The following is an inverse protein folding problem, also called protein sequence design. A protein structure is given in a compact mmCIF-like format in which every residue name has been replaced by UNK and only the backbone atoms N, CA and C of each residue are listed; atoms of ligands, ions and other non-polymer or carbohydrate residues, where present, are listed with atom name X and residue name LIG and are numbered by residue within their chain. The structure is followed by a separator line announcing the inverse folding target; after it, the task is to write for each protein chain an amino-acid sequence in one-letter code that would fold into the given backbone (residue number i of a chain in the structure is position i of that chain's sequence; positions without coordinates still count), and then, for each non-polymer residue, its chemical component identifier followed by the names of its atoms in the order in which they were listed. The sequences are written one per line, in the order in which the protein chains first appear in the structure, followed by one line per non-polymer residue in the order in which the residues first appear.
data_IF_376080217804
#
_entry.id   IF_376080217804
#
_cell.length_a   1.000
_cell.length_b   1.000
_cell.length_c   1.000
_cell.angle_alpha   90.00
_cell.angle_beta   90.00
_cell.angle_gamma   90.00
#
_symmetry.space_group_name_H-M   'P 1'
#
loop_
_entity.id
_entity.type
_entity.pdbx_description
1 polymer ?
#
# COMPACT_ATOMS: atom_id res chain seq x y z
N UNK A 1 15.20 8.52 57.12
CA UNK A 1 14.72 8.78 55.30
C UNK A 1 15.13 8.47 54.44
N UNK A 2 15.41 7.38 53.85
CA UNK A 2 16.07 7.53 52.55
C UNK A 2 15.60 6.62 51.72
N UNK A 3 14.73 7.58 50.73
CA UNK A 3 14.12 7.04 49.35
C UNK A 3 14.96 7.92 48.26
N UNK A 4 15.82 7.16 47.74
CA UNK A 4 16.46 7.54 46.28
C UNK A 4 16.47 6.41 45.87
N UNK A 5 15.73 5.67 44.98
CA UNK A 5 16.26 5.08 44.09
C UNK A 5 16.53 5.23 42.86
N UNK A 6 17.26 5.13 41.94
CA UNK A 6 17.29 5.43 40.60
C UNK A 6 16.93 4.78 40.02
N UNK A 7 16.12 5.14 38.31
CA UNK A 7 15.60 4.45 37.32
C UNK A 7 16.25 3.72 36.10
N UNK A 8 16.29 2.74 35.95
CA UNK A 8 16.74 1.58 35.49
C UNK A 8 16.74 2.29 33.57
N UNK A 9 17.91 2.18 32.93
CA UNK A 9 17.77 2.39 31.79
C UNK A 9 17.42 1.25 31.10
N UNK A 10 15.58 1.39 30.75
CA UNK A 10 15.55 0.45 30.12
C UNK A 10 15.58 0.63 28.66
N UNK A 11 16.00 0.57 27.78
CA UNK A 11 16.12 -0.07 26.54
C UNK A 11 15.14 -0.42 25.95
N UNK A 12 13.98 -0.02 25.40
CA UNK A 12 12.91 -0.76 24.84
C UNK A 12 12.77 -0.61 23.29
N UNK A 13 12.94 -1.72 22.81
CA UNK A 13 13.09 -1.79 21.04
C UNK A 13 13.01 -1.04 20.01
N UNK A 14 13.14 -0.75 19.16
CA UNK A 14 12.65 -0.13 17.75
C UNK A 14 11.41 -0.33 17.57
N UNK A 15 10.16 0.24 17.83
CA UNK A 15 8.64 0.11 17.60
C UNK A 15 8.92 -0.18 16.35
N UNK A 16 8.56 -1.89 15.92
CA UNK A 16 8.07 -2.77 15.26
C UNK A 16 7.25 -2.19 13.52
N UNK A 17 7.33 -1.67 12.72
CA UNK A 17 6.59 -1.45 11.93
C UNK A 17 5.26 -1.82 11.81
N UNK A 18 4.30 -1.60 12.61
CA UNK A 18 2.82 -2.05 12.06
C UNK A 18 2.65 -2.38 10.50
N UNK A 19 3.06 -3.33 10.52
CA UNK A 19 2.84 -4.49 9.39
C UNK A 19 0.87 -4.57 9.55
N UNK A 20 0.45 -3.16 9.71
CA UNK A 20 -1.46 -3.38 9.20
C UNK A 20 -1.51 -4.49 7.51
N UNK A 21 -1.79 -5.42 8.52
CA UNK A 21 -1.87 -6.93 7.17
C UNK A 21 -2.63 -5.83 5.67
N UNK A 22 -1.78 -5.87 4.67
CA UNK A 22 -1.98 -5.03 3.39
C UNK A 22 -3.94 -5.84 3.52
N UNK A 23 -4.53 -4.75 3.40
CA UNK A 23 -5.92 -4.75 3.00
C UNK A 23 -6.03 -4.30 1.79
N UNK A 24 -5.78 -5.25 1.43
CA UNK A 24 -5.74 -5.46 -0.47
C UNK A 24 -6.47 -4.52 -0.98
N UNK A 25 -5.49 -3.23 -1.58
CA UNK A 25 -6.46 -1.83 -1.55
C UNK A 25 -7.81 -2.24 -2.75
N UNK A 26 -9.36 -1.85 -2.49
CA UNK A 26 -10.17 -2.55 -3.14
C UNK A 26 -10.26 -1.89 -4.39
N UNK A 27 -9.76 -1.03 -4.45
CA UNK A 27 -9.73 0.03 -5.69
C UNK A 27 -8.83 -1.04 -6.59
N UNK A 28 -7.23 -0.61 -5.95
CA UNK A 28 -6.21 -1.31 -6.65
C UNK A 28 -6.90 -2.62 -7.44
N UNK A 29 -7.20 -3.51 -6.83
CA UNK A 29 -8.51 -4.83 -7.17
C UNK A 29 -9.01 -4.57 -8.11
N UNK A 30 -9.92 -3.63 -8.22
CA UNK A 30 -10.90 -3.38 -8.94
C UNK A 30 -9.85 -2.64 -10.72
N UNK A 31 -8.90 -1.83 -10.41
CA UNK A 31 -8.31 -1.30 -11.37
C UNK A 31 -7.52 -3.24 -12.00
N UNK A 32 -7.25 -3.48 -11.37
CA UNK A 32 -6.72 -4.95 -11.64
C UNK A 32 -7.41 -5.65 -12.56
N UNK A 33 -8.36 -5.96 -12.31
CA UNK A 33 -9.64 -6.52 -12.89
C UNK A 33 -10.53 -5.84 -14.04
N UNK A 34 -10.60 -4.76 -14.15
CA UNK A 34 -11.06 -3.63 -15.03
C UNK A 34 -9.77 -3.52 -16.61
N UNK A 35 -8.72 -3.86 -15.97
CA UNK A 35 -7.71 -4.27 -17.01
C UNK A 35 -7.35 -5.60 -17.54
N UNK A 36 -7.91 -6.23 -16.67
CA UNK A 36 -8.09 -7.54 -17.37
C UNK A 36 -8.86 -7.84 -18.12
N UNK A 37 -10.31 -7.52 -17.62
CA UNK A 37 -11.55 -7.32 -18.73
C UNK A 37 -11.64 -6.50 -20.12
N UNK A 38 -10.49 -5.02 -19.98
CA UNK A 38 -10.85 -4.32 -21.48
C UNK A 38 -9.79 -5.71 -22.20
N UNK A 39 -8.40 -5.88 -21.62
CA UNK A 39 -7.80 -7.17 -22.42
C UNK A 39 -8.57 -7.92 -22.74
N UNK A 40 -9.57 -9.01 -22.52
CA UNK A 40 -10.69 -9.32 -23.18
C UNK A 40 -11.64 -8.64 -24.01
N UNK A 41 -11.78 -7.73 -24.01
CA UNK A 41 -12.36 -7.39 -24.72
C UNK A 41 -11.83 -6.29 -26.36
N UNK A 42 -10.54 -6.34 -25.88
CA UNK A 42 -9.87 -6.17 -27.02
C UNK A 42 -8.20 -5.93 -27.29
N UNK A 43 -7.84 -7.17 -27.55
CA UNK A 43 -6.50 -7.95 -27.07
C UNK A 43 -5.93 -7.35 -28.18
N UNK A 44 -6.28 -6.22 -29.10
CA UNK A 44 -5.16 -6.13 -29.80
C UNK A 44 -4.61 -4.54 -29.35
N UNK A 45 -4.82 -4.18 -28.46
CA UNK A 45 -4.49 -2.88 -27.77
C UNK A 45 -3.84 -2.90 -26.55
N UNK A 46 -3.94 -4.52 -25.88
CA UNK A 46 -3.19 -5.17 -24.65
C UNK A 46 -1.94 -4.18 -24.11
N UNK A 47 -0.99 -3.66 -25.16
CA UNK A 47 -0.10 -2.74 -24.87
C UNK A 47 -0.78 -1.18 -24.20
N UNK A 48 -1.50 -1.04 -24.79
CA UNK A 48 -2.21 0.68 -24.00
C UNK A 48 -2.82 0.53 -23.19
N UNK A 49 -3.63 -0.77 -23.33
CA UNK A 49 -4.91 -1.27 -21.97
C UNK A 49 -4.01 -1.62 -20.84
N UNK A 50 -2.61 -2.19 -20.71
CA UNK A 50 -1.89 -2.57 -19.86
C UNK A 50 -1.04 -1.09 -19.12
N UNK A 51 -0.99 -0.35 -20.24
CA UNK A 51 -0.13 1.01 -19.50
C UNK A 51 -1.39 1.88 -18.89
N UNK A 52 -2.26 1.92 -19.62
CA UNK A 52 -3.47 3.03 -18.74
C UNK A 52 -3.81 1.77 -17.42
N UNK A 53 -3.78 0.97 -17.18
CA UNK A 53 -3.56 -0.18 -16.07
C UNK A 53 -2.69 0.19 -14.85
N UNK A 54 -1.54 0.38 -15.53
CA UNK A 54 -0.39 0.82 -14.76
C UNK A 54 0.07 1.96 -13.78
N UNK A 55 -0.91 3.48 -15.05
CA UNK A 55 -0.79 4.54 -14.79
C UNK A 55 -2.06 4.61 -13.63
N UNK A 56 -3.30 3.93 -14.00
CA UNK A 56 -3.97 4.04 -12.85
C UNK A 56 -3.56 3.70 -11.24
N UNK A 57 -3.07 2.58 -11.37
CA UNK A 57 -2.28 2.06 -10.21
C UNK A 57 -1.16 2.82 -9.87
N UNK A 58 -0.53 3.65 -10.40
CA UNK A 58 0.32 4.41 -10.04
C UNK A 58 -0.62 5.85 -9.50
N UNK A 59 -1.13 5.86 -9.83
CA UNK A 59 -2.40 7.18 -9.44
C UNK A 59 -2.49 7.14 -8.44
N UNK A 60 -3.72 5.84 -8.09
CA UNK A 60 -3.96 5.06 -6.49
C UNK A 60 -3.34 5.21 -5.90
N UNK A 61 -1.65 4.77 -5.70
CA UNK A 61 -0.90 4.76 -4.70
C UNK A 61 -0.30 6.18 -4.34
N UNK A 62 -0.09 7.28 -5.36
CA UNK A 62 0.07 8.04 -4.93
C UNK A 62 -1.15 9.45 -4.16
N UNK A 63 -2.44 9.28 -4.42
CA UNK A 63 -3.58 9.48 -4.01
C UNK A 63 -3.27 9.59 -2.40
N UNK A 64 -3.26 8.01 -2.24
CA UNK A 64 -2.91 8.01 -1.37
C UNK A 64 -2.21 8.09 -0.41
N UNK A 65 -1.26 8.42 -0.60
CA UNK A 65 0.30 8.97 -0.05
C UNK A 65 -0.35 10.76 0.11
N UNK A 66 -1.19 11.54 -0.20
CA UNK A 66 -1.13 12.74 -0.08
C UNK A 66 -2.12 13.39 0.02
N UNK A 67 -3.03 12.47 1.26
CA UNK A 67 -3.72 12.65 2.29
C UNK A 67 -3.19 12.41 3.73
#
# INVERSE_FOLDING_TARGET
MSDQLPPPPGHLPPARPDRTPPIRDPAAIFIAAATLFAIFINPQNVGVILMLGVIALLLEVRFRRGD
#
